data_IF_002060549247
#
_entry.id   IF_002060549247
#
_cell.length_a   1.000
_cell.length_b   1.000
_cell.length_c   1.000
_cell.angle_alpha   90.00
_cell.angle_beta   90.00
_cell.angle_gamma   90.00
#
_symmetry.space_group_name_H-M   'P 1'
#
loop_
_entity.id
_entity.type
_entity.pdbx_description
1 polymer ?
#
# COMPACT_ATOMS: atom_id res chain seq x y z
N UNK A 1 -18.27 11.17 -14.17
CA UNK A 1 -19.19 10.65 -12.20
C UNK A 1 -20.29 11.25 -12.36
N UNK A 2 -21.28 10.25 -11.83
CA UNK A 2 -22.57 10.03 -11.78
C UNK A 2 -22.96 10.79 -10.22
N UNK A 3 -24.53 11.96 -10.61
CA UNK A 3 -24.72 12.53 -8.93
C UNK A 3 -25.44 11.45 -8.16
N UNK A 4 -25.16 11.71 -7.29
CA UNK A 4 -25.83 10.78 -5.92
C UNK A 4 -27.18 11.03 -5.83
N UNK A 5 -27.61 12.06 -6.35
CA UNK A 5 -28.90 12.57 -6.55
C UNK A 5 -29.71 12.04 -7.36
N UNK A 6 -29.63 12.15 -8.50
CA UNK A 6 -30.51 12.08 -9.89
C UNK A 6 -30.13 10.90 -10.67
N UNK A 7 -28.45 10.59 -10.44
CA UNK A 7 -28.23 9.38 -11.41
C UNK A 7 -27.54 9.76 -12.56
N UNK A 8 -27.61 11.10 -12.82
CA UNK A 8 -27.63 11.68 -14.39
C UNK A 8 -25.97 11.60 -14.25
N UNK A 9 -25.19 11.18 -15.33
CA UNK A 9 -23.80 11.54 -15.84
C UNK A 9 -22.97 13.10 -15.99
N UNK A 10 -23.94 13.87 -16.43
CA UNK A 10 -23.70 15.45 -16.36
C UNK A 10 -23.40 16.29 -15.09
N UNK A 11 -21.80 15.88 -14.70
CA UNK A 11 -21.67 16.83 -13.42
C UNK A 11 -20.16 17.41 -13.73
N UNK A 12 -20.43 18.96 -13.64
CA UNK A 12 -19.24 19.59 -13.92
C UNK A 12 -18.66 20.21 -12.64
N UNK A 13 -16.53 20.10 -11.75
CA UNK A 13 -15.96 20.57 -11.29
C UNK A 13 -16.14 21.89 -11.16
N UNK A 14 -16.56 22.52 -10.06
CA UNK A 14 -16.58 23.58 -9.68
C UNK A 14 -15.46 24.15 -8.48
N UNK A 15 -14.78 23.37 -7.52
CA UNK A 15 -13.47 23.76 -7.26
C UNK A 15 -12.53 22.59 -6.82
N UNK A 16 -11.17 22.52 -7.25
CA UNK A 16 -10.53 21.57 -6.52
C UNK A 16 -9.36 22.04 -5.76
N UNK A 17 -9.04 21.45 -4.92
CA UNK A 17 -8.24 21.39 -3.45
C UNK A 17 -7.54 20.55 -3.49
N UNK A 18 -6.48 20.32 -3.06
CA UNK A 18 -5.70 19.47 -2.06
C UNK A 18 -5.89 19.15 -0.91
N UNK A 19 -6.24 17.23 -0.43
CA UNK A 19 -6.64 17.42 0.53
C UNK A 19 -5.78 16.11 1.20
N UNK A 20 -5.76 15.67 2.74
CA UNK A 20 -5.01 14.27 3.03
C UNK A 20 -3.43 14.73 2.70
N UNK A 21 -2.88 15.60 3.13
CA UNK A 21 -1.43 16.34 3.05
C UNK A 21 -0.95 15.77 2.19
N UNK A 22 -1.71 16.27 0.90
CA UNK A 22 -1.30 16.37 -0.52
C UNK A 22 -1.58 15.13 -1.28
N UNK A 23 -2.01 13.88 -0.32
CA UNK A 23 -2.35 12.28 -1.30
C UNK A 23 -3.23 12.07 -1.46
N UNK A 24 -4.44 13.38 -1.33
CA UNK A 24 -5.45 13.28 -2.13
C UNK A 24 -6.24 14.59 -2.75
N UNK A 25 -6.69 14.50 -3.71
CA UNK A 25 -7.64 15.88 -4.68
C UNK A 25 -9.25 15.88 -4.06
N UNK A 26 -9.96 16.96 -3.33
CA UNK A 26 -10.82 17.06 -3.19
C UNK A 26 -11.59 18.08 -4.22
N UNK A 27 -12.71 17.40 -4.90
CA UNK A 27 -13.00 17.92 -6.17
C UNK A 27 -14.94 18.38 -5.37
N UNK A 28 -15.08 19.33 -5.55
CA UNK A 28 -16.53 20.10 -5.85
C UNK A 28 -17.42 20.02 -7.01
N UNK A 29 -18.46 19.25 -7.23
CA UNK A 29 -18.79 18.72 -8.25
C UNK A 29 -20.37 19.65 -8.23
N UNK A 30 -20.82 20.23 -9.72
CA UNK A 30 -21.79 20.21 -9.72
C UNK A 30 -22.89 19.58 -10.70
N UNK A 31 -24.27 18.88 -10.42
CA UNK A 31 -24.72 18.16 -11.70
C UNK A 31 -25.79 19.11 -12.29
N UNK A 32 -25.33 18.99 -13.71
CA UNK A 32 -26.04 19.84 -14.67
C UNK A 32 -27.84 19.55 -14.38
N UNK A 33 -28.07 18.51 -14.54
CA UNK A 33 -29.45 18.15 -14.67
C UNK A 33 -30.08 18.27 -13.00
N UNK A 34 -29.80 18.35 -12.19
CA UNK A 34 -30.57 18.42 -11.30
C UNK A 34 -30.16 20.15 -9.91
N UNK A 35 -28.86 20.60 -10.52
CA UNK A 35 -28.52 21.34 -9.92
C UNK A 35 -27.91 21.22 -8.48
N UNK A 36 -27.78 20.25 -8.26
CA UNK A 36 -27.24 19.38 -6.83
C UNK A 36 -25.65 19.67 -6.71
N UNK A 37 -24.81 19.75 -5.50
CA UNK A 37 -23.96 19.74 -5.38
C UNK A 37 -23.15 18.70 -4.76
N UNK A 38 -22.32 18.49 -4.79
CA UNK A 38 -21.87 17.16 -3.81
C UNK A 38 -20.06 17.08 -3.86
N UNK A 39 -19.33 16.75 -3.50
CA UNK A 39 -17.69 16.79 -2.77
C UNK A 39 -17.24 14.68 -3.48
N UNK A 40 -16.17 15.13 -4.16
CA UNK A 40 -15.80 13.91 -4.82
C UNK A 40 -14.08 13.90 -4.47
N UNK A 41 -13.43 13.14 -3.38
CA UNK A 41 -11.72 12.55 -3.45
C UNK A 41 -11.55 11.85 -4.15
N UNK A 42 -10.42 12.36 -5.15
CA UNK A 42 -9.96 11.55 -5.46
C UNK A 42 -8.29 11.33 -4.93
N UNK A 43 -8.34 9.71 -4.57
CA UNK A 43 -6.65 9.22 -4.12
C UNK A 43 -6.10 8.72 -4.95
N UNK A 44 -4.70 8.58 -4.55
CA UNK A 44 -3.77 7.62 -5.06
C UNK A 44 -3.96 6.65 -4.65
N UNK A 45 -4.11 5.39 -5.73
CA UNK A 45 -4.78 3.98 -5.21
C UNK A 45 -3.33 3.20 -5.61
N UNK A 46 -3.04 2.99 -4.28
CA UNK A 46 -1.37 2.42 -4.34
C UNK A 46 -1.98 0.60 -4.12
N UNK A 47 -1.62 0.44 -5.32
CA UNK A 47 -2.14 -1.21 -5.57
C UNK A 47 -0.70 -1.76 -4.80
N UNK A 48 -1.63 -2.24 -3.52
CA UNK A 48 -0.84 -3.21 -2.38
C UNK A 48 0.15 -4.60 -2.88
N UNK A 49 1.43 -4.41 -2.67
CA UNK A 49 2.51 -5.64 -3.23
C UNK A 49 1.49 -6.61 -2.55
N UNK A 50 1.26 -8.10 -3.30
CA UNK A 50 1.01 -9.15 -3.24
C UNK A 50 2.46 -9.96 -2.90
N UNK A 51 1.79 -11.01 -2.13
CA UNK A 51 3.21 -12.13 -1.41
C UNK A 51 2.22 -13.67 -1.83
N UNK A 52 2.86 -14.07 -2.74
CA UNK A 52 2.15 -15.29 -3.27
C UNK A 52 2.67 -16.32 -2.06
N UNK A 53 1.86 -17.17 -1.17
CA UNK A 53 1.69 -18.25 -0.54
C UNK A 53 2.22 -19.05 -1.00
N UNK A 54 2.78 -20.24 -0.33
CA UNK A 54 3.40 -21.73 -0.62
C UNK A 54 1.94 -22.85 -1.53
N UNK A 55 0.54 -22.27 -1.00
CA UNK A 55 -0.21 -23.20 -1.03
C UNK A 55 -0.73 -22.09 -2.09
N UNK A 56 -0.54 -21.18 -3.33
CA UNK A 56 -0.50 -20.52 -4.46
C UNK A 56 -1.52 -19.46 -3.51
N UNK A 57 -1.82 -19.34 -2.50
CA UNK A 57 -2.79 -18.00 -2.48
C UNK A 57 -2.42 -16.70 -2.21
N UNK A 58 -2.65 -15.60 -2.82
CA UNK A 58 -2.25 -14.48 -2.49
C UNK A 58 -2.55 -13.54 -1.64
N UNK A 59 -1.85 -12.92 -0.61
CA UNK A 59 -2.52 -12.01 0.00
C UNK A 59 -1.60 -10.60 0.11
N UNK A 60 -2.18 -9.91 0.89
CA UNK A 60 -1.30 -8.22 0.88
C UNK A 60 -0.05 -8.30 1.43
N UNK A 61 0.81 -7.87 0.88
CA UNK A 61 2.01 -7.67 1.60
C UNK A 61 1.83 -6.89 3.27
N UNK A 62 2.65 -7.76 4.55
CA UNK A 62 2.38 -7.15 6.04
C UNK A 62 3.73 -7.25 6.29
N UNK A 63 4.19 -6.28 6.86
CA UNK A 63 5.70 -5.88 7.49
C UNK A 63 5.60 -6.84 8.68
N UNK A 64 5.03 -6.30 9.31
CA UNK A 64 4.88 -6.99 10.71
C UNK A 64 4.74 -8.34 10.66
N UNK A 65 4.79 -8.75 9.37
CA UNK A 65 4.89 -10.64 9.51
C UNK A 65 6.68 -10.40 8.79
N UNK A 66 7.20 -10.04 8.32
CA UNK A 66 8.47 -10.11 8.27
C UNK A 66 9.05 -9.88 9.39
N UNK A 67 9.06 -8.88 10.25
CA UNK A 67 9.48 -8.78 11.34
C UNK A 67 9.49 -9.75 12.46
N UNK A 68 8.15 -10.23 12.77
CA UNK A 68 7.59 -11.55 13.77
C UNK A 68 8.63 -12.65 13.19
N UNK A 69 8.63 -13.01 11.67
CA UNK A 69 9.73 -14.08 11.16
C UNK A 69 11.36 -13.69 11.22
N UNK A 70 11.82 -12.47 11.19
CA UNK A 70 13.02 -11.74 11.69
C UNK A 70 13.34 -12.00 13.45
N UNK A 71 12.64 -11.83 14.16
CA UNK A 71 12.38 -12.41 15.58
C UNK A 71 12.70 -13.79 16.10
N UNK A 72 11.50 -14.01 15.44
CA UNK A 72 11.78 -16.16 15.27
C UNK A 72 12.93 -16.70 14.75
N UNK A 73 13.82 -15.46 13.75
CA UNK A 73 14.83 -16.56 13.38
C UNK A 73 16.00 -15.81 13.90
N UNK A 74 16.19 -15.19 14.61
CA UNK A 74 16.86 -14.31 15.88
C UNK A 74 16.84 -14.28 17.33
N UNK A 75 16.16 -15.78 17.63
CA UNK A 75 15.62 -16.24 19.04
C UNK A 75 17.09 -16.56 19.81
N UNK A 76 17.32 -16.22 20.74
CA UNK A 76 18.42 -15.95 21.42
C UNK A 76 19.70 -15.36 20.90
N UNK A 77 19.71 -14.19 20.29
CA UNK A 77 20.52 -13.44 19.44
C UNK A 77 20.49 -12.12 20.33
N UNK A 78 21.63 -11.57 20.81
CA UNK A 78 21.11 -10.14 21.29
C UNK A 78 21.30 -9.07 20.16
N UNK A 79 20.15 -9.25 19.33
CA UNK A 79 19.27 -8.05 18.10
C UNK A 79 18.49 -6.97 18.95
N UNK A 80 19.34 -5.92 18.66
CA UNK A 80 18.05 -4.55 19.20
C UNK A 80 16.89 -4.70 18.10
N UNK A 81 15.67 -4.12 18.62
CA UNK A 81 14.46 -3.77 17.86
C UNK A 81 15.09 -2.76 16.66
N UNK A 82 16.26 -1.51 16.50
CA UNK A 82 16.53 -0.92 16.18
C UNK A 82 17.14 -1.19 14.40
N UNK A 83 17.79 -2.28 14.78
CA UNK A 83 18.34 -3.08 13.68
C UNK A 83 17.60 -3.93 12.90
N UNK A 84 16.27 -4.58 13.55
CA UNK A 84 15.44 -5.90 12.82
C UNK A 84 14.89 -4.50 11.86
N UNK A 85 14.36 -3.27 12.29
CA UNK A 85 13.65 -2.24 12.09
C UNK A 85 14.92 -2.37 10.11
N UNK A 86 15.72 -1.65 10.93
CA UNK A 86 16.41 -1.77 9.34
C UNK A 86 17.04 -2.55 8.44
N UNK A 87 16.51 -4.06 9.23
CA UNK A 87 16.67 -4.99 7.80
C UNK A 87 15.35 -4.98 7.22
N UNK A 88 14.64 -4.93 7.82
CA UNK A 88 13.17 -4.98 7.29
C UNK A 88 12.67 -3.60 6.29
N UNK A 89 13.20 -2.58 6.44
CA UNK A 89 13.49 -2.02 5.48
C UNK A 89 14.25 -1.85 4.41
N UNK A 90 15.47 -2.24 4.78
CA UNK A 90 16.41 -2.60 2.96
C UNK A 90 15.35 -4.02 2.78
N UNK A 91 15.25 -4.89 3.36
CA UNK A 91 14.02 -6.08 2.23
C UNK A 91 13.26 -5.15 2.09
N UNK A 92 12.05 -4.36 2.09
CA UNK A 92 11.17 -3.46 2.04
C UNK A 92 11.79 -2.70 0.53
N UNK A 93 12.47 -2.54 0.37
CA UNK A 93 13.01 -1.31 -0.33
C UNK A 93 13.46 -1.97 -1.52
N UNK A 94 14.25 -3.34 -1.24
CA UNK A 94 14.44 -4.65 -2.48
C UNK A 94 13.45 -5.18 -3.22
N UNK A 95 12.35 -5.65 -2.38
CA UNK A 95 10.77 -6.09 -2.72
C UNK A 95 10.41 -5.30 -3.69
N UNK A 96 10.21 -3.32 -3.27
CA UNK A 96 9.70 -2.77 -4.04
C UNK A 96 10.29 -2.15 -5.66
N UNK A 97 11.58 -1.98 -5.43
CA UNK A 97 12.16 -1.87 -6.32
C UNK A 97 12.55 -2.57 -7.67
N UNK A 98 12.04 -3.78 -7.20
CA UNK A 98 11.59 -4.71 -8.59
C UNK A 98 10.90 -4.47 -9.62
N UNK A 99 9.76 -3.43 -9.26
CA UNK A 99 8.03 -2.93 -9.63
C UNK A 99 7.91 -4.32 -9.71
N UNK A 100 7.77 -5.26 -9.54
CA UNK A 100 6.78 -6.73 -9.60
C UNK A 100 5.79 -6.02 -8.44
N UNK A 101 4.51 -6.52 -8.76
CA UNK A 101 3.37 -6.61 -8.05
C UNK A 101 3.01 -8.02 -7.00
N UNK A 102 3.96 -8.85 -7.79
CA UNK A 102 3.63 -9.82 -6.52
C UNK A 102 4.78 -10.92 -6.55
N UNK A 103 4.96 -11.05 -5.38
CA UNK A 103 6.49 -11.70 -4.75
C UNK A 103 5.77 -12.86 -4.36
N UNK A 104 6.74 -14.09 -4.52
CA UNK A 104 6.70 -15.47 -3.91
C UNK A 104 7.44 -15.26 -2.57
N UNK A 105 6.53 -16.32 -1.24
CA UNK A 105 7.02 -16.16 -0.43
C UNK A 105 8.35 -16.40 0.02
N UNK A 106 8.98 -17.87 -0.95
CA UNK A 106 10.47 -18.32 -0.90
C UNK A 106 11.38 -17.14 -1.24
N UNK A 107 11.20 -15.96 -2.25
CA UNK A 107 12.08 -14.70 -2.53
C UNK A 107 12.29 -14.25 -1.19
N UNK A 108 11.05 -13.70 -0.62
CA UNK A 108 11.38 -13.03 0.62
C UNK A 108 11.82 -13.33 1.82
N UNK A 109 11.85 -14.83 1.58
CA UNK A 109 12.51 -15.72 2.66
C UNK A 109 13.94 -15.80 2.84
N UNK A 110 14.25 -15.74 1.81
CA UNK A 110 15.90 -15.85 0.82
C UNK A 110 16.21 -14.92 0.79
N UNK A 111 16.11 -13.66 0.86
CA UNK A 111 16.66 -12.13 1.33
C UNK A 111 16.57 -11.99 2.61
N UNK A 112 15.69 -12.39 3.41
CA UNK A 112 15.69 -12.46 4.88
C UNK A 112 17.24 -13.18 5.69
N UNK A 113 17.31 -14.26 4.96
CA UNK A 113 18.34 -15.09 5.10
C UNK A 113 19.65 -14.45 4.55
N UNK A 114 20.01 -13.76 3.43
CA UNK A 114 20.98 -13.45 3.20
C UNK A 114 20.94 -11.66 3.93
N UNK A 115 20.41 -11.29 4.15
CA UNK A 115 20.48 -9.64 5.20
C UNK A 115 21.05 -11.00 6.92
N UNK A 116 20.61 -11.68 7.23
CA UNK A 116 21.35 -12.20 8.25
C UNK A 116 22.13 -12.85 8.56
N UNK A 117 23.06 -13.47 7.26
CA UNK A 117 24.00 -13.65 7.50
C UNK A 117 24.92 -13.00 7.95
N UNK A 118 25.12 -12.03 7.20
CA UNK A 118 26.01 -10.69 7.57
C UNK A 118 26.58 -10.53 9.27
#
# INVERSE_FOLDING_TARGET
>A
MKCPFCNAEDTKVIDSRPADDNTAIRRRRQCESCGQRFTTYEKVETIPMMVIKKDNSRVPYDRSKIEAGIVRSCHKRPISTQQINQIVDEIENEIFSNNEREVPTSQIGELVMQKLKA
#
